data_IF_942729000194
#
_entry.id   IF_942729000194
#
_cell.length_a   1.000
_cell.length_b   1.000
_cell.length_c   1.000
_cell.angle_alpha   90.00
_cell.angle_beta   90.00
_cell.angle_gamma   90.00
#
_symmetry.space_group_name_H-M   'P 1'
#
loop_
_entity.id
_entity.type
_entity.pdbx_description
1 polymer ?
#
# COMPACT_ATOMS: atom_id res chain seq x y z
N UNK A 1 -57.08 -7.09 1.84
CA UNK A 1 -56.03 -6.71 0.98
C UNK A 1 -55.09 -5.58 1.49
N UNK A 2 -54.07 -6.50 2.41
CA UNK A 2 -53.18 -5.19 3.45
C UNK A 2 -51.87 -6.09 3.63
N UNK A 3 -51.79 -7.21 3.12
CA UNK A 3 -50.66 -7.91 3.33
C UNK A 3 -49.32 -7.75 2.68
N UNK A 4 -49.98 -7.57 1.05
CA UNK A 4 -48.95 -7.86 -0.03
C UNK A 4 -48.27 -6.53 0.12
N UNK A 5 -48.44 -5.50 0.44
CA UNK A 5 -47.63 -3.97 0.73
C UNK A 5 -46.65 -4.21 1.23
N UNK A 6 -46.80 -4.62 2.57
CA UNK A 6 -45.78 -4.78 3.43
C UNK A 6 -44.75 -5.50 2.97
N UNK A 7 -44.75 -6.25 2.57
CA UNK A 7 -43.53 -7.40 1.52
C UNK A 7 -42.97 -6.75 0.55
N UNK A 8 -42.71 -5.94 -0.33
CA UNK A 8 -42.31 -5.25 -1.34
C UNK A 8 -41.44 -4.60 -0.80
N UNK A 9 -41.70 -4.17 0.31
CA UNK A 9 -40.59 -2.60 0.79
C UNK A 9 -39.34 -3.50 1.30
N UNK A 10 -39.39 -4.68 1.70
CA UNK A 10 -38.07 -5.62 2.05
C UNK A 10 -37.29 -5.94 1.24
N UNK A 11 -37.22 -5.86 -0.42
CA UNK A 11 -36.19 -6.53 -1.16
C UNK A 11 -35.63 -5.06 -2.21
N UNK A 12 -35.94 -3.58 -1.43
CA UNK A 12 -35.25 -2.40 -2.20
C UNK A 12 -33.93 -1.75 -1.28
N UNK A 13 -33.63 -2.74 -0.17
CA UNK A 13 -32.63 -2.05 0.63
C UNK A 13 -31.76 -3.03 1.27
N UNK A 14 -30.26 -3.09 0.88
CA UNK A 14 -28.92 -3.53 1.04
C UNK A 14 -28.40 -3.99 -0.24
N UNK A 15 -28.48 -2.63 -0.88
CA UNK A 15 -26.89 -2.66 -1.65
C UNK A 15 -26.01 -2.61 -0.10
N UNK A 16 -25.09 -3.40 0.07
CA UNK A 16 -24.11 -3.10 0.94
C UNK A 16 -23.17 -3.01 0.68
N UNK A 17 -22.59 -1.39 0.59
CA UNK A 17 -21.45 -1.01 0.17
C UNK A 17 -20.93 -1.48 1.25
N UNK A 18 -20.15 -2.28 1.34
CA UNK A 18 -19.01 -3.12 1.91
C UNK A 18 -17.71 -2.12 1.76
N UNK A 19 -17.65 -0.96 2.66
CA UNK A 19 -16.78 0.07 2.59
C UNK A 19 -15.56 -1.00 3.68
N UNK A 20 -14.89 -0.73 3.01
CA UNK A 20 -13.33 -1.61 2.92
C UNK A 20 -13.04 -1.72 4.48
N UNK A 21 -13.36 -3.10 5.16
CA UNK A 21 -12.49 -3.75 6.38
C UNK A 21 -12.21 -2.45 6.93
N UNK A 22 -12.23 -2.59 8.01
CA UNK A 22 -11.20 -1.64 9.45
C UNK A 22 -10.17 -2.67 9.38
N UNK A 23 -9.19 -2.46 8.48
CA UNK A 23 -7.87 -2.96 8.19
C UNK A 23 -7.17 -2.03 8.82
N UNK A 24 -6.17 -2.05 9.88
CA UNK A 24 -5.09 -0.56 10.08
C UNK A 24 -4.31 -0.19 9.23
N UNK A 25 -4.16 1.23 8.71
CA UNK A 25 -3.60 1.41 7.57
C UNK A 25 -2.27 0.52 7.42
N UNK A 26 -1.80 0.25 6.42
CA UNK A 26 -0.75 0.04 6.40
C UNK A 26 0.49 0.96 6.45
N UNK A 27 1.61 0.14 6.77
CA UNK A 27 2.57 1.04 8.11
C UNK A 27 3.40 1.87 7.04
N UNK A 28 3.61 3.26 7.62
CA UNK A 28 4.36 4.30 6.82
C UNK A 28 5.93 3.63 6.14
N UNK A 29 6.28 2.79 6.74
CA UNK A 29 7.60 2.48 6.84
C UNK A 29 7.94 1.36 6.93
N UNK A 30 8.98 0.02 6.17
CA UNK A 30 8.96 -0.75 5.83
C UNK A 30 10.52 -1.04 6.09
N UNK A 31 11.00 -2.02 6.68
CA UNK A 31 12.45 -2.05 6.91
C UNK A 31 12.92 -3.38 6.61
N UNK A 32 14.12 -3.90 5.03
CA UNK A 32 14.08 -4.92 4.64
C UNK A 32 15.30 -4.99 4.69
N UNK A 33 15.74 -6.59 4.93
CA UNK A 33 17.43 -6.76 4.98
C UNK A 33 17.97 -7.05 3.69
N UNK A 34 18.90 -7.22 3.48
CA UNK A 34 19.89 -7.15 2.17
C UNK A 34 21.28 -8.15 3.10
N UNK A 35 22.17 -8.58 1.51
CA UNK A 35 23.11 -9.16 1.63
C UNK A 35 23.88 -8.45 2.80
N UNK A 36 24.00 -6.76 2.50
CA UNK A 36 24.79 -5.77 2.51
C UNK A 36 24.53 -4.85 3.80
N UNK A 37 23.36 -5.56 4.54
CA UNK A 37 22.44 -4.63 5.66
C UNK A 37 21.10 -4.42 5.24
N UNK A 38 20.57 -3.45 6.40
CA UNK A 38 19.23 -3.16 6.33
C UNK A 38 19.00 -1.71 5.87
N UNK A 39 17.57 -1.84 4.88
CA UNK A 39 17.21 -0.59 4.60
C UNK A 39 16.14 -0.10 5.16
N UNK A 40 15.68 0.78 5.64
CA UNK A 40 14.38 1.49 5.97
C UNK A 40 13.81 2.36 4.62
N UNK A 41 12.72 2.14 4.45
CA UNK A 41 11.85 2.88 3.16
C UNK A 41 10.53 3.10 4.05
N UNK A 42 9.89 4.47 3.02
CA UNK A 42 8.28 4.98 3.32
C UNK A 42 7.63 4.72 2.04
N UNK A 43 6.73 4.29 2.31
CA UNK A 43 5.24 4.77 1.79
C UNK A 43 5.66 6.05 0.89
N UNK A 44 5.18 5.57 -0.62
CA UNK A 44 4.68 6.59 -1.83
C UNK A 44 3.04 6.01 -1.61
N UNK A 45 2.55 6.88 -1.85
CA UNK A 45 0.76 7.41 -2.59
C UNK A 45 0.64 7.92 -3.81
N UNK A 46 0.17 7.15 -4.76
CA UNK A 46 -0.43 7.13 -6.11
C UNK A 46 -1.97 8.19 -5.68
N UNK A 47 -1.92 8.95 -6.54
CA UNK A 47 -3.54 9.65 -7.36
C UNK A 47 -4.34 8.35 -7.29
N UNK A 48 -4.35 7.28 -7.59
CA UNK A 48 -5.27 6.74 -7.62
C UNK A 48 -6.10 5.57 -6.04
N UNK A 49 -5.07 6.08 -5.34
CA UNK A 49 -5.46 5.77 -3.95
C UNK A 49 -4.77 4.09 -3.57
N UNK A 50 -4.03 3.65 -4.74
CA UNK A 50 -2.73 3.01 -4.21
C UNK A 50 -1.46 3.16 -3.99
N UNK A 51 -0.50 2.01 -3.37
CA UNK A 51 0.78 3.22 -2.68
C UNK A 51 1.58 1.76 -3.07
N UNK A 52 3.27 2.09 -2.98
CA UNK A 52 3.86 1.18 -2.94
C UNK A 52 5.42 1.62 -2.00
N UNK A 53 6.14 0.80 -1.80
CA UNK A 53 7.19 1.32 -1.27
C UNK A 53 8.15 1.62 -2.33
N UNK A 54 8.88 2.90 -2.18
CA UNK A 54 10.01 3.14 -3.07
C UNK A 54 11.24 2.76 -2.41
N UNK A 55 12.24 2.02 -2.65
CA UNK A 55 13.68 2.10 -1.93
C UNK A 55 14.56 3.01 -3.13
N UNK A 56 15.26 3.75 -2.83
CA UNK A 56 15.87 4.89 -3.06
C UNK A 56 17.40 4.89 -3.41
N UNK A 57 18.71 5.29 -4.04
CA UNK A 57 19.72 5.54 -3.73
C UNK A 57 20.18 4.39 -2.57
N UNK A 58 19.61 3.03 -3.08
CA UNK A 58 20.55 1.97 -2.60
C UNK A 58 22.19 1.57 -3.09
N UNK A 59 23.05 2.21 -2.43
CA UNK A 59 24.38 1.34 -2.65
C UNK A 59 24.39 0.10 -2.83
N UNK A 60 24.80 0.45 -4.15
CA UNK A 60 25.10 -1.21 -4.56
C UNK A 60 26.89 -1.71 -4.66
N UNK A 61 27.96 -0.40 -5.08
CA UNK A 61 29.01 -0.62 -5.38
C UNK A 61 29.79 0.11 -4.11
N UNK A 62 31.40 -0.17 -4.41
CA UNK A 62 31.95 1.22 -3.69
C UNK A 62 32.32 2.23 -4.68
N UNK A 63 31.93 3.66 -3.93
CA UNK A 63 31.65 4.89 -4.93
C UNK A 63 33.27 4.97 -6.04
N UNK A 64 32.94 4.84 -6.96
CA UNK A 64 34.40 5.35 -8.10
C UNK A 64 35.07 6.81 -7.49
N UNK A 65 35.96 6.79 -7.15
CA UNK A 65 36.43 7.74 -6.16
C UNK A 65 38.19 7.61 -6.18
N UNK A 66 38.79 8.63 -6.74
CA UNK A 66 40.45 7.78 -5.99
C UNK A 66 41.00 7.48 -7.24
N UNK A 67 41.28 6.12 -6.77
CA UNK A 67 42.12 4.86 -7.63
C UNK A 67 41.04 3.89 -8.09
N UNK A 68 39.97 3.87 -7.55
CA UNK A 68 38.91 3.38 -8.56
C UNK A 68 38.46 4.04 -9.89
N UNK A 69 38.81 5.03 -9.72
CA UNK A 69 37.98 6.21 -11.38
C UNK A 69 38.35 5.61 -12.27
N UNK A 70 37.85 5.21 -13.22
CA UNK A 70 38.09 4.61 -14.28
C UNK A 70 38.68 2.92 -14.54
N UNK A 71 38.31 2.45 -13.30
CA UNK A 71 38.38 0.88 -12.70
C UNK A 71 36.91 0.00 -13.04
#
# INVERSE_FOLDING_TARGET
MTKILLFTFLLLGCSAFEGTKGENPPPSTVEVTLKQGKIITSRVDLKNGKYHYAFKSIPFAEPPVDQLRFK
#
